data_IF_138939148797
#
_entry.id   IF_138939148797
#
_cell.length_a   1.000
_cell.length_b   1.000
_cell.length_c   1.000
_cell.angle_alpha   90.00
_cell.angle_beta   90.00
_cell.angle_gamma   90.00
#
_symmetry.space_group_name_H-M   'P 1'
#
loop_
_entity.id
_entity.type
_entity.pdbx_description
1 polymer ?
#
# COMPACT_ATOMS: atom_id res chain seq x y z
N UNK A 1 39.18 1.76 -7.13
CA UNK A 1 38.32 0.47 -6.18
C UNK A 1 37.54 1.33 -5.59
N UNK A 2 36.20 1.15 -6.69
CA UNK A 2 34.86 1.89 -6.75
C UNK A 2 34.11 1.15 -4.99
N UNK A 3 33.50 1.76 -4.33
CA UNK A 3 32.94 1.98 -3.21
C UNK A 3 31.35 1.80 -3.70
N UNK A 4 31.12 0.33 -4.20
CA UNK A 4 29.51 0.70 -4.74
C UNK A 4 28.33 -0.07 -3.62
N UNK A 5 27.99 0.90 -3.11
CA UNK A 5 27.13 1.31 -1.89
C UNK A 5 25.96 0.36 -2.49
N UNK A 6 26.07 -0.75 -1.17
CA UNK A 6 25.21 -2.24 -1.57
C UNK A 6 23.68 -1.59 -1.29
N UNK A 7 23.43 -0.33 -0.81
CA UNK A 7 21.90 0.07 -0.69
C UNK A 7 21.41 0.75 -1.51
N UNK A 8 20.06 0.76 -2.10
CA UNK A 8 19.27 1.00 -3.21
C UNK A 8 18.41 2.07 -2.44
N UNK A 9 18.12 2.90 -2.49
CA UNK A 9 17.13 4.07 -1.73
C UNK A 9 16.26 4.25 -3.17
N UNK A 10 15.23 4.03 -2.83
CA UNK A 10 14.09 4.47 -3.66
C UNK A 10 12.65 5.51 -3.61
N UNK A 11 12.14 5.90 -3.98
CA UNK A 11 10.84 6.69 -3.55
C UNK A 11 9.65 6.19 -5.18
N UNK A 12 8.84 6.05 -4.56
CA UNK A 12 7.31 5.81 -5.63
C UNK A 12 6.15 6.43 -5.08
N UNK A 13 5.48 6.56 -6.69
CA UNK A 13 3.95 7.41 -6.17
C UNK A 13 3.57 6.56 -7.52
N UNK A 14 2.26 6.18 -6.41
CA UNK A 14 1.10 5.26 -7.52
C UNK A 14 0.02 5.65 -7.34
N UNK A 15 -0.87 5.67 -8.76
CA UNK A 15 -2.03 5.91 -8.41
C UNK A 15 -3.35 4.93 -8.75
N UNK A 16 -4.05 4.71 -8.78
CA UNK A 16 -5.50 3.48 -9.11
C UNK A 16 -6.59 3.74 -8.67
N UNK A 17 -7.58 3.67 -9.48
CA UNK A 17 -9.03 3.60 -9.19
C UNK A 17 -9.55 2.43 -9.16
N UNK A 18 -11.06 2.41 -9.10
CA UNK A 18 -11.78 1.44 -9.23
C UNK A 18 -13.34 1.68 -9.49
N UNK A 19 -13.85 1.15 -10.63
CA UNK A 19 -15.22 2.26 -10.63
C UNK A 19 -16.42 1.46 -9.96
N UNK A 20 -16.92 2.25 -9.17
CA UNK A 20 -18.54 1.84 -8.40
C UNK A 20 -19.47 1.35 -9.11
N UNK A 21 -20.11 0.17 -9.08
CA UNK A 21 -21.41 -0.15 -9.66
C UNK A 21 -22.48 0.11 -8.60
N UNK A 22 -23.98 1.53 -9.53
CA UNK A 22 -24.97 0.92 -8.23
C UNK A 22 -24.97 3.11 -8.72
N UNK A 23 -26.18 3.16 -7.44
CA UNK A 23 -26.14 4.69 -7.85
C UNK A 23 -26.51 4.67 -5.89
N UNK A 24 -26.63 5.99 -5.43
CA UNK A 24 -26.91 6.72 -4.36
C UNK A 24 -28.92 6.55 -4.42
N UNK A 25 -29.28 6.79 -3.40
CA UNK A 25 -30.50 6.59 -3.23
C UNK A 25 -31.42 7.56 -4.39
N UNK A 26 -30.73 8.81 -4.51
CA UNK A 26 -31.32 9.93 -5.33
C UNK A 26 -31.00 9.65 -6.77
N UNK A 27 -30.75 8.10 -7.16
CA UNK A 27 -30.24 7.65 -8.62
C UNK A 27 -29.02 8.46 -9.15
N UNK A 28 -28.30 8.93 -8.15
CA UNK A 28 -27.20 9.47 -8.88
C UNK A 28 -26.01 8.22 -9.29
N UNK A 29 -25.17 8.09 -10.23
CA UNK A 29 -24.39 7.19 -10.15
C UNK A 29 -22.98 7.57 -9.52
N UNK A 30 -22.67 6.25 -9.32
CA UNK A 30 -21.24 6.37 -8.19
C UNK A 30 -20.25 7.11 -8.83
N UNK A 31 -19.46 7.82 -8.20
CA UNK A 31 -17.73 8.37 -8.70
C UNK A 31 -16.79 7.02 -8.79
N UNK A 32 -15.98 6.80 -9.29
CA UNK A 32 -15.04 5.87 -8.77
C UNK A 32 -14.10 5.97 -7.92
N UNK A 33 -14.01 4.96 -6.81
CA UNK A 33 -13.24 5.08 -5.82
C UNK A 33 -11.61 5.22 -6.43
N UNK A 34 -11.00 5.91 -5.34
CA UNK A 34 -9.74 6.42 -5.92
C UNK A 34 -8.73 6.16 -4.65
N UNK A 35 -7.43 5.82 -5.51
CA UNK A 35 -5.85 5.41 -4.58
C UNK A 35 -4.88 6.10 -4.56
N UNK A 36 -4.55 6.39 -3.71
CA UNK A 36 -2.71 7.14 -3.83
C UNK A 36 -2.13 6.88 -2.84
N UNK A 37 -0.75 6.45 -3.41
CA UNK A 37 0.10 5.50 -2.66
C UNK A 37 1.63 6.75 -2.41
N UNK A 38 2.15 6.99 -1.72
CA UNK A 38 3.72 7.35 -1.33
C UNK A 38 4.53 6.12 -0.66
N UNK A 39 5.63 6.16 -1.59
CA UNK A 39 6.43 5.31 -0.72
C UNK A 39 7.89 5.56 -0.50
N UNK A 40 8.51 5.13 0.31
CA UNK A 40 9.74 5.93 0.35
C UNK A 40 10.89 4.62 1.24
N UNK A 41 11.60 4.25 0.58
CA UNK A 41 12.38 2.93 1.21
C UNK A 41 13.68 3.07 0.60
N UNK A 42 14.53 1.79 1.15
CA UNK A 42 15.87 1.59 0.86
C UNK A 42 15.74 -0.28 0.74
N UNK A 43 16.39 -0.80 -0.10
CA UNK A 43 16.99 -2.00 -0.01
C UNK A 43 18.63 -2.22 0.19
N UNK A 44 18.84 -2.93 1.26
CA UNK A 44 20.10 -3.34 1.29
C UNK A 44 20.21 -4.76 0.65
N UNK A 45 21.08 -5.01 -0.29
CA UNK A 45 21.88 -6.49 -0.66
C UNK A 45 23.21 -5.98 -0.59
N UNK A 46 24.34 -6.70 0.46
CA UNK A 46 25.51 -6.61 0.22
C UNK A 46 26.19 -7.96 -0.30
N UNK A 47 27.30 -7.85 -0.91
CA UNK A 47 27.72 -8.60 -2.22
C UNK A 47 28.45 -10.05 -1.87
N UNK A 48 28.70 -10.02 -0.55
CA UNK A 48 29.58 -11.16 0.07
C UNK A 48 28.66 -12.10 0.72
N UNK A 49 27.13 -12.03 0.99
CA UNK A 49 26.13 -12.58 1.36
C UNK A 49 25.12 -12.69 1.18
N UNK A 50 24.21 -13.92 1.09
CA UNK A 50 22.92 -13.89 0.26
C UNK A 50 21.72 -13.14 1.41
N UNK A 51 21.91 -12.57 1.48
CA UNK A 51 20.78 -11.43 2.35
C UNK A 51 20.32 -10.19 1.85
N UNK A 52 19.29 -10.20 2.17
CA UNK A 52 18.57 -8.43 1.46
C UNK A 52 17.74 -8.33 2.86
N UNK A 53 17.46 -7.04 2.83
CA UNK A 53 16.86 -5.92 3.82
C UNK A 53 16.07 -5.05 3.07
N UNK A 54 14.99 -4.74 3.35
CA UNK A 54 14.69 -3.56 3.04
C UNK A 54 13.39 -2.66 3.97
N UNK A 55 13.57 -1.63 3.92
CA UNK A 55 12.87 -1.19 4.90
C UNK A 55 12.10 0.14 4.44
N UNK A 56 10.83 0.59 4.59
CA UNK A 56 9.64 1.32 3.79
C UNK A 56 9.24 1.70 4.74
N UNK A 57 8.85 3.39 4.28
CA UNK A 57 7.67 3.87 4.78
C UNK A 57 6.44 4.14 3.80
N UNK A 58 5.64 4.09 4.30
CA UNK A 58 4.25 4.49 3.09
C UNK A 58 2.85 5.42 3.87
N UNK A 59 2.47 5.55 2.95
CA UNK A 59 0.78 6.44 3.18
C UNK A 59 0.50 6.16 1.68
N UNK A 60 -0.76 5.31 1.89
CA UNK A 60 -2.26 4.61 1.01
C UNK A 60 -2.99 5.77 1.72
N UNK A 61 -3.93 6.73 0.83
CA UNK A 61 -4.81 7.62 0.58
C UNK A 61 -5.92 6.81 -0.28
N UNK A 62 -7.25 6.72 0.03
CA UNK A 62 -8.30 5.82 -0.47
C UNK A 62 -9.03 6.64 -0.29
N UNK A 63 -10.09 7.57 -1.22
CA UNK A 63 -11.13 7.67 -1.76
C UNK A 63 -12.62 7.85 -2.05
N UNK A 64 -14.08 8.30 -1.93
CA UNK A 64 -14.73 7.68 -2.41
C UNK A 64 -15.25 6.44 -2.32
N UNK A 65 -14.93 5.88 -0.98
CA UNK A 65 -15.42 4.60 -0.93
C UNK A 65 -17.18 4.24 -0.60
N UNK A 66 -17.58 3.30 -0.74
CA UNK A 66 -18.68 3.10 -0.63
C UNK A 66 -18.79 2.60 1.18
N UNK A 67 -19.79 2.97 1.55
CA UNK A 67 -20.39 2.72 2.77
C UNK A 67 -21.89 2.16 2.49
N UNK A 68 -22.61 1.95 3.78
CA UNK A 68 -23.65 1.58 3.88
C UNK A 68 -24.62 2.87 4.45
N UNK A 69 -25.14 3.81 4.06
CA UNK A 69 -26.23 4.92 4.07
C UNK A 69 -26.79 5.15 5.39
N UNK A 70 -26.27 5.71 5.82
CA UNK A 70 -26.06 6.04 7.38
C UNK A 70 -28.06 6.36 8.19
N UNK A 71 -28.68 6.61 6.92
CA UNK A 71 -29.86 6.83 7.35
C UNK A 71 -31.03 5.51 7.21
N UNK A 72 -31.63 4.98 8.25
CA UNK A 72 -32.24 3.75 8.82
C UNK A 72 -33.42 3.77 7.60
N UNK A 73 -33.75 4.60 7.28
CA UNK A 73 -34.90 4.74 5.75
C UNK A 73 -34.37 4.41 4.52
N UNK A 74 -33.35 4.31 4.49
CA UNK A 74 -32.21 4.24 3.22
C UNK A 74 -30.95 2.64 3.33
N UNK A 75 -31.02 1.87 4.14
CA UNK A 75 -30.63 0.72 4.80
C UNK A 75 -30.17 0.05 3.62
N UNK A 76 -30.96 -0.22 2.38
CA UNK A 76 -30.36 -1.05 1.16
C UNK A 76 -29.50 -0.21 -0.02
N UNK A 77 -29.11 1.05 0.22
CA UNK A 77 -28.68 1.81 -0.11
C UNK A 77 -27.22 2.14 0.44
N UNK A 78 -26.16 2.51 -0.37
CA UNK A 78 -24.72 3.05 -0.12
C UNK A 78 -24.61 4.43 -0.51
N UNK A 79 -23.70 5.18 0.11
CA UNK A 79 -23.44 6.14 -0.24
C UNK A 79 -21.78 6.57 0.05
N UNK A 80 -20.94 7.18 -0.91
CA UNK A 80 -19.63 7.67 -1.00
C UNK A 80 -18.77 8.23 0.35
N UNK A 81 -18.42 7.04 0.92
CA UNK A 81 -17.71 7.86 2.40
C UNK A 81 -16.40 8.41 2.03
N UNK A 82 -16.07 9.01 2.90
CA UNK A 82 -14.75 10.14 2.74
C UNK A 82 -13.42 9.85 2.98
N UNK A 83 -12.29 9.56 3.33
CA UNK A 83 -11.20 9.49 2.86
C UNK A 83 -10.30 8.20 3.92
N UNK A 84 -10.26 7.14 3.96
CA UNK A 84 -9.51 6.52 4.72
C UNK A 84 -7.70 6.23 3.97
N UNK A 85 -7.44 6.26 5.65
CA UNK A 85 -6.01 6.25 5.35
C UNK A 85 -5.36 5.63 5.72
N UNK A 86 -4.58 4.71 5.25
CA UNK A 86 -3.29 4.10 5.76
C UNK A 86 -1.48 4.46 5.73
N UNK A 87 -0.76 4.37 6.98
CA UNK A 87 0.39 4.95 6.67
C UNK A 87 0.90 3.67 8.04
N UNK A 88 2.51 3.63 7.50
CA UNK A 88 3.12 2.65 8.18
C UNK A 88 4.54 2.78 7.45
N UNK A 89 5.32 1.69 8.59
CA UNK A 89 6.08 1.60 8.20
C UNK A 89 6.95 -0.40 7.79
N UNK A 90 7.02 -0.44 7.15
CA UNK A 90 7.51 -1.96 6.80
C UNK A 90 8.89 -2.27 6.41
N UNK A 91 9.42 -3.37 7.35
CA UNK A 91 10.49 -4.23 7.69
C UNK A 91 10.62 -5.32 7.21
N UNK A 92 11.70 -5.84 6.38
CA UNK A 92 11.49 -7.06 5.67
C UNK A 92 13.20 -7.47 5.39
N UNK A 93 13.39 -9.01 5.80
CA UNK A 93 14.68 -9.39 6.25
C UNK A 93 14.30 -10.50 5.44
N UNK A 94 15.46 -11.22 4.54
CA UNK A 94 15.40 -12.38 3.82
C UNK A 94 17.12 -12.73 4.05
N UNK A 95 17.39 -14.20 4.75
CA UNK A 95 18.66 -14.46 4.32
C UNK A 95 18.93 -16.26 4.39
N UNK A 96 19.84 -16.74 3.26
CA UNK A 96 20.41 -17.87 3.69
C UNK A 96 21.60 -17.81 4.75
N UNK A 97 21.28 -18.15 5.77
CA UNK A 97 22.12 -18.22 7.15
C UNK A 97 23.09 -19.69 6.45
N UNK A 98 22.92 -20.34 5.97
CA UNK A 98 23.80 -21.77 5.55
C UNK A 98 23.19 -22.11 4.56
N UNK A 99 23.83 -23.41 4.01
CA UNK A 99 23.22 -24.06 2.79
C UNK A 99 22.28 -24.62 3.00
N UNK A 100 21.65 -24.84 4.32
CA UNK A 100 20.26 -26.30 4.68
C UNK A 100 19.33 -24.77 5.58
N UNK A 101 19.88 -23.57 5.92
CA UNK A 101 18.55 -22.79 6.66
C UNK A 101 18.47 -21.51 6.23
N UNK A 102 17.44 -21.40 5.69
CA UNK A 102 16.83 -19.85 5.09
C UNK A 102 15.83 -19.16 6.23
N UNK A 103 16.32 -18.03 6.18
CA UNK A 103 15.25 -17.18 7.20
C UNK A 103 14.64 -15.84 6.85
N UNK A 104 13.58 -16.15 6.88
CA UNK A 104 12.37 -14.68 6.63
C UNK A 104 11.92 -14.05 8.04
N UNK A 105 11.83 -12.80 7.84
CA UNK A 105 10.98 -12.09 9.02
C UNK A 105 10.95 -10.53 8.55
N UNK A 106 9.66 -10.56 9.58
CA UNK A 106 8.35 -9.10 8.73
C UNK A 106 8.20 -8.65 9.73
#
# INVERSE_FOLDING_TARGET
MCLITASRPYFSYSEAFIPNAGATYDGQAFDPSRAKQYEAGVKYVPKDRPVVLTAALYQLTKTKNLTADPDPDRTLFSVQSGEIRSRGVELEAKAALNANVNLTAS
#
